data_IF_489521666006
#
_entry.id   IF_489521666006
#
_cell.length_a   1.000
_cell.length_b   1.000
_cell.length_c   1.000
_cell.angle_alpha   90.00
_cell.angle_beta   90.00
_cell.angle_gamma   90.00
#
_symmetry.space_group_name_H-M   'P 1'
#
loop_
_entity.id
_entity.type
_entity.pdbx_description
1 polymer ?
#
# COMPACT_ATOMS: atom_id res chain seq x y z
N UNK A 1 27.85 12.76 7.69
CA UNK A 1 26.35 13.92 8.01
C UNK A 1 25.79 14.22 6.52
N UNK A 2 24.91 13.40 6.48
CA UNK A 2 23.96 13.13 5.92
C UNK A 2 22.93 14.16 5.98
N UNK A 3 22.66 15.41 5.00
CA UNK A 3 21.85 16.66 5.07
C UNK A 3 20.60 15.67 4.81
N UNK A 4 19.13 15.51 5.35
CA UNK A 4 18.07 14.91 5.01
C UNK A 4 17.20 16.93 4.70
N UNK A 5 17.56 16.45 3.45
CA UNK A 5 16.57 17.81 3.35
C UNK A 5 14.95 17.85 3.48
N UNK A 6 14.51 18.45 4.80
CA UNK A 6 13.10 18.78 4.78
C UNK A 6 12.50 19.50 3.97
N UNK A 7 11.60 18.97 2.67
CA UNK A 7 10.83 19.72 2.38
C UNK A 7 9.33 19.62 3.27
N UNK A 8 8.81 21.04 3.10
CA UNK A 8 7.72 20.89 3.89
C UNK A 8 6.33 20.58 3.35
N UNK A 9 5.73 19.80 3.57
CA UNK A 9 4.44 19.36 3.36
C UNK A 9 4.35 17.77 2.06
N UNK A 10 5.60 18.13 1.67
CA UNK A 10 5.40 16.71 0.44
C UNK A 10 6.16 15.12 0.95
N UNK A 11 5.69 14.33 0.62
CA UNK A 11 5.89 12.79 0.98
C UNK A 11 7.82 13.05 1.09
N UNK A 12 7.66 12.10 2.23
CA UNK A 12 9.58 11.90 2.64
C UNK A 12 10.36 10.87 2.04
N UNK A 13 9.84 10.82 0.83
CA UNK A 13 10.87 9.68 0.33
C UNK A 13 12.02 9.51 0.40
N UNK A 14 12.81 8.50 1.31
CA UNK A 14 14.32 8.23 1.67
C UNK A 14 15.31 8.77 0.29
N UNK A 15 15.55 10.03 0.22
CA UNK A 15 16.12 10.70 -1.03
C UNK A 15 17.83 10.79 -0.42
N UNK A 16 18.64 10.10 -0.91
CA UNK A 16 19.91 10.05 -1.03
C UNK A 16 20.70 10.90 -2.27
N UNK A 17 20.89 11.72 -2.24
CA UNK A 17 21.36 12.69 -3.10
C UNK A 17 22.92 12.02 -3.76
N UNK A 18 23.52 12.24 -2.44
CA UNK A 18 25.17 11.52 -2.82
C UNK A 18 25.68 10.37 -3.34
N UNK A 19 24.69 9.25 -2.76
CA UNK A 19 24.74 7.97 -3.70
C UNK A 19 23.80 7.64 -4.92
N UNK A 20 22.81 8.40 -4.73
CA UNK A 20 21.81 8.80 -5.71
C UNK A 20 20.76 7.42 -5.75
N UNK A 21 20.23 7.48 -4.71
CA UNK A 21 19.55 6.57 -4.05
C UNK A 21 17.98 6.89 -3.40
N UNK A 22 16.99 6.42 -3.84
CA UNK A 22 15.58 6.80 -3.61
C UNK A 22 14.93 5.47 -3.12
N UNK A 23 14.51 5.63 -1.62
CA UNK A 23 13.94 4.44 -1.51
C UNK A 23 12.37 5.36 -0.90
N UNK A 24 10.57 4.43 -1.37
CA UNK A 24 9.86 4.64 -1.21
C UNK A 24 9.15 3.58 -0.54
N UNK A 25 8.30 4.13 0.56
CA UNK A 25 7.27 2.87 1.28
C UNK A 25 6.13 2.71 0.75
N UNK A 26 5.87 1.66 -0.06
CA UNK A 26 4.25 1.29 -0.65
C UNK A 26 2.95 0.85 0.36
N UNK A 27 2.24 0.90 1.01
CA UNK A 27 1.31 0.46 1.35
C UNK A 27 -0.13 -0.20 0.78
N UNK A 28 -0.35 -1.79 0.96
CA UNK A 28 -1.48 -2.17 0.04
C UNK A 28 -2.64 -2.01 1.38
N UNK A 29 -3.09 -1.29 1.07
CA UNK A 29 -5.04 -1.29 2.35
C UNK A 29 -5.64 -2.00 1.45
N UNK A 30 -6.76 -2.50 2.33
CA UNK A 30 -8.14 -2.89 1.85
C UNK A 30 -8.55 -4.01 2.72
N UNK A 31 -9.84 -4.52 2.73
CA UNK A 31 -10.43 -5.51 3.34
C UNK A 31 -9.65 -6.79 3.50
N UNK A 32 -10.07 -7.79 5.05
CA UNK A 32 -9.44 -8.79 5.30
C UNK A 32 -9.91 -9.66 4.08
N UNK A 33 -8.95 -10.47 3.70
CA UNK A 33 -8.95 -11.21 2.50
C UNK A 33 -9.32 -10.87 1.24
N UNK A 34 -9.32 -9.91 0.93
CA UNK A 34 -9.09 -9.18 -0.06
C UNK A 34 -8.03 -9.25 -1.27
N UNK A 35 -6.45 -10.13 -1.17
CA UNK A 35 -5.88 -10.52 -1.56
C UNK A 35 -4.37 -9.83 -1.78
N UNK A 36 -4.28 -8.62 -0.42
CA UNK A 36 -3.29 -8.02 -0.57
C UNK A 36 -1.64 -8.73 -0.11
N UNK A 37 -1.91 -10.07 0.45
CA UNK A 37 -0.66 -10.97 0.69
C UNK A 37 -0.33 -11.69 -0.30
N UNK A 38 -1.46 -12.28 -1.27
CA UNK A 38 -1.53 -12.55 -2.53
C UNK A 38 -0.58 -11.93 -3.49
N UNK A 39 -1.15 -10.73 -3.21
CA UNK A 39 -0.32 -9.58 -4.26
C UNK A 39 1.30 -9.85 -3.86
N UNK A 40 1.68 -9.82 -2.76
CA UNK A 40 3.19 -9.34 -2.46
C UNK A 40 3.66 -11.05 -2.93
N UNK A 41 2.86 -11.85 -2.75
CA UNK A 41 3.78 -13.28 -3.06
C UNK A 41 3.65 -13.98 -4.63
N UNK A 42 2.60 -13.10 -5.67
CA UNK A 42 2.92 -13.11 -6.67
C UNK A 42 3.68 -11.96 -7.11
N UNK A 43 3.92 -10.80 -6.90
CA UNK A 43 5.15 -10.03 -7.09
C UNK A 43 6.79 -10.37 -6.69
N UNK A 44 6.52 -11.40 -5.47
CA UNK A 44 8.23 -12.11 -5.14
C UNK A 44 8.42 -13.35 -6.00
N UNK A 45 7.31 -14.27 -6.42
CA UNK A 45 7.14 -15.41 -7.39
C UNK A 45 7.54 -14.70 -8.90
N UNK A 46 7.37 -13.77 -9.26
CA UNK A 46 7.61 -13.61 -10.66
C UNK A 46 8.51 -12.47 -11.13
N UNK A 47 9.29 -11.80 -10.20
CA UNK A 47 10.37 -10.48 -10.02
C UNK A 47 11.71 -11.49 -10.03
N UNK A 48 12.90 -10.89 -10.77
CA UNK A 48 14.25 -11.99 -11.01
C UNK A 48 14.42 -11.66 -9.05
N UNK A 49 14.87 -12.86 -8.49
CA UNK A 49 15.56 -12.83 -7.19
C UNK A 49 16.68 -11.97 -6.98
N UNK A 50 17.57 -11.51 -8.14
CA UNK A 50 18.51 -10.43 -7.99
C UNK A 50 18.04 -9.00 -7.48
N UNK A 51 17.21 -8.42 -8.00
CA UNK A 51 15.98 -7.72 -7.81
C UNK A 51 14.72 -7.46 -6.61
N UNK A 52 14.88 -8.49 -5.82
CA UNK A 52 14.18 -8.70 -4.65
C UNK A 52 14.89 -8.62 -3.77
N UNK A 53 14.39 -8.39 -2.14
CA UNK A 53 14.67 -9.19 -1.02
C UNK A 53 13.78 -10.29 -0.87
N UNK A 54 13.94 -10.73 0.18
CA UNK A 54 12.86 -12.13 0.76
C UNK A 54 11.50 -11.14 1.02
N UNK A 55 10.62 -11.77 0.84
CA UNK A 55 8.93 -11.65 1.44
C UNK A 55 8.64 -12.25 3.50
N UNK A 56 8.86 -10.94 3.96
CA UNK A 56 9.04 -11.64 5.12
C UNK A 56 7.63 -10.72 5.61
N UNK A 57 7.14 -11.77 6.78
CA UNK A 57 5.84 -11.98 7.64
C UNK A 57 6.45 -11.65 8.66
N UNK A 58 5.88 -9.90 8.91
CA UNK A 58 6.03 -9.81 9.94
C UNK A 58 5.03 -9.97 11.57
N UNK A 59 5.82 -10.46 12.66
CA UNK A 59 5.05 -10.84 13.64
C UNK A 59 5.15 -10.11 14.86
N UNK A 60 4.69 -8.90 15.51
CA UNK A 60 4.83 -8.20 16.61
C UNK A 60 4.45 -8.34 17.84
N UNK A 61 5.27 -8.74 19.01
CA UNK A 61 4.86 -9.98 19.66
C UNK A 61 4.28 -8.21 21.15
N UNK A 62 3.27 -7.48 20.65
CA UNK A 62 2.49 -6.94 21.59
C UNK A 62 0.75 -7.37 21.42
N UNK A 63 0.86 -8.33 22.98
CA UNK A 63 -0.23 -9.27 23.37
C UNK A 63 -1.50 -9.66 22.36
N UNK A 64 -1.39 -9.52 20.87
CA UNK A 64 -2.19 -10.54 19.58
C UNK A 64 -1.04 -9.97 18.27
N UNK A 65 -0.83 -10.88 17.84
CA UNK A 65 0.01 -11.70 16.64
C UNK A 65 -0.24 -10.11 15.66
N UNK A 66 0.39 -9.15 15.87
CA UNK A 66 0.03 -8.08 14.18
C UNK A 66 0.99 -8.74 12.81
N UNK A 67 0.36 -9.04 12.00
CA UNK A 67 0.86 -9.57 10.99
C UNK A 67 0.78 -8.57 9.89
N UNK A 68 1.63 -8.38 9.51
CA UNK A 68 1.50 -7.37 8.22
C UNK A 68 3.05 -8.27 7.48
N UNK A 69 3.29 -7.47 5.67
CA UNK A 69 4.14 -8.56 4.92
C UNK A 69 4.86 -7.12 4.99
N UNK A 70 6.04 -7.64 4.66
CA UNK A 70 7.45 -6.52 3.99
C UNK A 70 8.35 -7.55 2.60
N UNK A 71 7.74 -6.87 1.42
CA UNK A 71 8.86 -7.16 0.25
C UNK A 71 9.50 -5.91 -0.37
N UNK A 72 10.79 -6.27 -0.40
CA UNK A 72 11.80 -5.05 -0.91
C UNK A 72 12.07 -5.41 -2.16
N UNK A 73 11.97 -4.76 -3.27
CA UNK A 73 12.01 -4.82 -4.77
C UNK A 73 13.10 -3.35 -5.25
N UNK A 74 14.15 -4.02 -5.58
CA UNK A 74 14.49 -2.67 -6.47
C UNK A 74 14.45 -2.32 -8.09
N UNK A 75 13.90 -1.49 -8.40
CA UNK A 75 12.98 -1.39 -9.84
C UNK A 75 14.52 -0.53 -10.69
N UNK A 76 15.48 -0.65 -10.35
CA UNK A 76 16.75 0.24 -10.92
C UNK A 76 16.56 1.45 -11.50
N UNK A 77 17.06 2.28 -11.86
CA UNK A 77 17.42 3.32 -12.27
C UNK A 77 16.01 4.20 -12.69
N UNK A 78 15.88 5.31 -12.20
CA UNK A 78 14.49 6.03 -12.44
C UNK A 78 15.42 7.78 -12.40
N UNK A 79 15.02 8.26 -13.61
CA UNK A 79 15.25 9.65 -13.68
C UNK A 79 17.45 9.95 -12.94
N UNK A 80 17.79 8.63 -12.96
CA UNK A 80 19.52 8.76 -12.31
C UNK A 80 19.71 8.08 -11.12
N UNK A 81 18.74 7.90 -10.73
CA UNK A 81 18.68 7.37 -8.62
C UNK A 81 18.28 5.95 -9.11
N UNK A 82 19.02 4.88 -7.96
CA UNK A 82 18.93 3.75 -8.30
C UNK A 82 17.30 3.96 -7.43
N UNK A 83 16.29 3.07 -7.51
CA UNK A 83 15.05 2.97 -6.93
C UNK A 83 14.80 2.03 -6.17
N UNK A 84 14.12 1.95 -5.21
CA UNK A 84 13.99 0.64 -3.82
C UNK A 84 12.70 0.93 -3.89
N UNK A 85 12.01 0.32 -3.74
CA UNK A 85 10.65 0.45 -3.27
C UNK A 85 10.07 -0.70 -2.18
N UNK A 86 9.88 -0.17 -0.89
CA UNK A 86 9.69 -1.40 0.33
C UNK A 86 7.76 -1.34 0.06
N UNK A 87 7.13 -2.83 -0.39
CA UNK A 87 6.17 -3.10 -0.59
C UNK A 87 5.43 -3.56 0.87
N UNK A 88 4.91 -3.07 1.60
CA UNK A 88 3.79 -3.36 2.95
C UNK A 88 2.19 -3.75 2.61
N UNK A 89 2.12 -4.59 3.33
CA UNK A 89 0.66 -4.96 3.29
C UNK A 89 0.17 -4.41 4.94
N UNK A 90 -1.10 -4.49 4.77
CA UNK A 90 -2.04 -4.14 6.39
C UNK A 90 -2.93 -5.78 6.92
N UNK A 91 -3.18 -5.77 8.04
CA UNK A 91 -3.92 -6.60 8.37
C UNK A 91 -5.49 -5.92 7.80
N UNK A 92 -6.47 -6.81 7.45
CA UNK A 92 -7.57 -6.01 6.88
C UNK A 92 -8.80 -6.13 7.90
N UNK A 93 -8.27 -6.90 9.31
CA UNK A 93 -9.57 -7.28 9.86
C UNK A 93 -9.44 -5.73 10.83
N UNK A 94 -10.86 -6.05 11.08
CA UNK A 94 -11.38 -4.64 12.38
C UNK A 94 -10.45 -4.17 13.47
N UNK A 95 -9.93 -5.59 13.84
CA UNK A 95 -9.32 -5.63 15.42
C UNK A 95 -7.93 -4.43 15.53
N UNK A 96 -7.03 -4.87 13.94
CA UNK A 96 -5.97 -4.36 13.77
C UNK A 96 -5.47 -3.07 13.18
N UNK A 97 -6.55 -1.90 14.08
CA UNK A 97 -6.42 -0.76 13.07
C UNK A 97 -5.31 -0.24 13.74
N UNK A 98 -5.05 -0.38 15.06
CA UNK A 98 -3.44 -0.20 15.71
C UNK A 98 -2.29 -0.17 14.85
N UNK A 99 -2.30 -1.18 14.08
CA UNK A 99 -1.10 -2.03 13.00
C UNK A 99 -1.58 -1.22 11.75
N UNK A 100 -2.10 -0.77 11.32
CA UNK A 100 -2.53 -0.48 9.98
C UNK A 100 -2.18 1.23 10.27
N UNK A 101 -2.50 1.88 11.38
CA UNK A 101 -2.27 2.97 11.32
C UNK A 101 -0.55 3.07 11.52
N UNK A 102 0.24 1.86 12.63
CA UNK A 102 1.43 1.63 12.45
C UNK A 102 2.34 1.81 11.11
N UNK A 103 1.83 0.89 10.19
CA UNK A 103 2.31 0.50 8.89
C UNK A 103 2.35 1.80 7.83
N UNK A 104 1.29 2.38 8.57
CA UNK A 104 1.11 3.82 7.17
C UNK A 104 1.72 4.97 7.57
N UNK A 105 2.30 5.26 8.74
CA UNK A 105 3.53 6.21 9.08
C UNK A 105 4.70 6.02 8.18
N UNK A 106 5.03 7.12 7.34
CA UNK A 106 5.70 7.18 6.61
C UNK A 106 5.58 6.54 4.89
N UNK A 107 4.28 6.62 4.86
CA UNK A 107 4.33 5.77 3.50
C UNK A 107 4.08 6.74 2.61
N UNK A 108 5.17 7.12 1.28
CA UNK A 108 4.96 7.47 0.19
C UNK A 108 3.61 7.21 -0.97
N UNK A 109 3.17 6.05 -1.12
CA UNK A 109 2.01 5.59 -1.88
C UNK A 109 1.18 4.45 -1.27
N UNK A 110 0.18 4.15 -1.60
CA UNK A 110 -0.85 3.24 -1.55
C UNK A 110 -1.72 2.53 -2.90
N UNK A 111 -1.56 1.38 -2.30
CA UNK A 111 -2.00 0.69 -3.45
C UNK A 111 -3.09 0.16 -2.69
N UNK A 112 -4.43 0.72 -3.18
CA UNK A 112 -5.89 0.07 -2.36
C UNK A 112 -6.44 -1.05 -3.13
N UNK A 113 -6.22 -2.27 -2.45
CA UNK A 113 -7.12 -3.89 -3.01
C UNK A 113 -7.98 -3.61 -2.63
N UNK A 114 -9.12 -3.78 -3.48
CA UNK A 114 -10.99 -3.61 -3.48
C UNK A 114 -11.31 -5.24 -3.85
N UNK A 115 -12.03 -5.74 -2.97
CA UNK A 115 -12.36 -7.05 -3.76
C UNK A 115 -13.85 -7.06 -4.71
N UNK A 116 -13.98 -7.17 -5.80
CA UNK A 116 -14.56 -6.79 -6.85
C UNK A 116 -16.16 -7.45 -6.50
N UNK A 117 -16.15 -8.22 -5.29
CA UNK A 117 -17.33 -9.28 -5.25
C UNK A 117 -18.29 -8.02 -5.02
N UNK A 118 -19.37 -8.42 -5.56
CA UNK A 118 -20.33 -7.44 -4.98
C UNK A 118 -20.68 -7.50 -3.47
N UNK A 119 -21.06 -8.54 -2.69
CA UNK A 119 -21.03 -8.71 -1.23
C UNK A 119 -20.07 -7.85 -0.40
N UNK A 120 -18.72 -7.68 -1.12
CA UNK A 120 -17.93 -6.83 -0.28
C UNK A 120 -18.11 -4.81 -0.76
N UNK A 121 -18.60 -4.73 -1.25
CA UNK A 121 -19.12 -3.46 -1.56
C UNK A 121 -19.01 -2.25 -0.09
N UNK A 122 -19.74 -2.74 1.07
CA UNK A 122 -19.43 -2.23 1.87
C UNK A 122 -18.48 -2.47 2.96
N UNK A 123 -17.72 -3.23 2.75
CA UNK A 123 -16.35 -3.99 3.24
C UNK A 123 -15.37 -3.06 2.65
N UNK A 124 -15.27 -2.72 1.48
CA UNK A 124 -14.82 -2.22 1.08
C UNK A 124 -14.82 -0.48 1.02
N UNK A 125 -15.53 -0.02 1.09
CA UNK A 125 -15.90 1.77 2.13
C UNK A 125 -15.47 1.87 2.99
N UNK A 126 -15.63 0.58 3.85
CA UNK A 126 -15.62 0.78 5.52
C UNK A 126 -13.56 0.79 4.99
N UNK A 127 -13.19 -0.23 4.57
CA UNK A 127 -12.00 -0.26 4.61
C UNK A 127 -11.61 1.55 3.85
N UNK A 128 -11.84 1.79 2.64
CA UNK A 128 -11.33 2.67 2.39
C UNK A 128 -11.38 4.38 3.49
N UNK A 129 -12.37 4.31 4.04
CA UNK A 129 -13.12 5.30 5.13
C UNK A 129 -11.76 5.15 6.50
N UNK A 130 -11.44 3.75 6.76
CA UNK A 130 -10.65 3.35 7.59
C UNK A 130 -9.61 4.39 7.41
N UNK A 131 -8.67 4.02 6.18
CA UNK A 131 -7.70 4.66 5.18
C UNK A 131 -7.26 6.04 5.34
N UNK A 132 -8.49 6.32 5.14
CA UNK A 132 -8.48 8.48 5.03
C UNK A 132 -8.47 8.63 6.29
N UNK A 133 -9.37 8.00 7.50
CA UNK A 133 -8.88 8.39 8.74
C UNK A 133 -7.51 8.10 9.57
N UNK A 134 -7.33 6.76 9.15
CA UNK A 134 -6.23 6.73 9.81
C UNK A 134 -4.73 7.67 9.08
N UNK A 135 -4.44 8.05 7.89
CA UNK A 135 -3.82 8.83 7.08
C UNK A 135 -4.06 10.34 7.89
N UNK A 136 -5.09 10.78 8.18
CA UNK A 136 -5.46 12.00 9.10
C UNK A 136 -5.10 11.96 10.13
N UNK A 137 -4.84 10.52 10.91
CA UNK A 137 -3.58 10.99 12.01
C UNK A 137 -2.37 11.51 12.29
N UNK A 138 -2.01 11.21 11.30
CA UNK A 138 -0.47 11.69 10.05
C UNK A 138 -0.62 12.70 9.97
N UNK A 139 -2.15 13.59 9.72
CA UNK A 139 -1.95 15.11 9.26
C UNK A 139 -1.69 14.97 7.09
N UNK A 140 -2.10 13.74 6.99
CA UNK A 140 -2.03 13.34 5.43
C UNK A 140 -3.62 13.17 5.11
N UNK A 141 -3.56 14.13 3.75
CA UNK A 141 -5.21 13.79 3.52
C UNK A 141 -4.99 12.54 2.03
N UNK A 142 -6.32 12.09 1.79
CA UNK A 142 -6.13 10.92 0.69
C UNK A 142 -6.15 11.17 -0.68
N UNK A 143 -6.08 12.59 -0.93
CA UNK A 143 -6.02 13.28 -2.02
C UNK A 143 -4.34 14.17 -2.34
N UNK A 144 -3.54 14.07 -1.40
CA UNK A 144 -2.33 14.27 -1.75
C UNK A 144 -1.11 13.02 -1.53
N UNK A 145 -2.17 12.33 -1.29
CA UNK A 145 -1.09 10.63 -1.21
C UNK A 145 -1.20 10.19 -2.60
N UNK A 146 0.09 9.66 -3.39
CA UNK A 146 0.12 9.02 -4.75
C UNK A 146 -0.49 7.66 -4.25
N UNK A 147 -1.78 7.29 -4.70
CA UNK A 147 -2.32 6.26 -4.82
C UNK A 147 -3.00 5.72 -6.21
N UNK A 148 -3.28 4.42 -6.28
CA UNK A 148 -3.75 3.56 -7.32
C UNK A 148 -4.94 2.56 -6.66
N UNK A 149 -6.24 2.78 -7.21
CA UNK A 149 -6.66 1.50 -7.10
C UNK A 149 -6.43 -0.21 -7.92
N UNK A 150 -6.39 -1.06 -7.32
CA UNK A 150 -6.12 -2.40 -7.83
C UNK A 150 -7.67 -3.07 -7.50
N UNK A 151 -8.46 -3.26 -8.70
CA UNK A 151 -10.09 -4.10 -8.43
C UNK A 151 -9.54 -5.81 -8.59
N UNK A 152 -9.61 -6.56 -7.56
CA UNK A 152 -8.90 -7.37 -7.92
C UNK A 152 -10.16 -8.42 -7.61
N UNK A 153 -9.94 -9.97 -7.78
CA UNK A 153 -10.80 -10.93 -8.06
C UNK A 153 -11.86 -10.93 -9.16
N UNK A 154 -11.10 -10.14 -10.19
CA UNK A 154 -12.05 -10.19 -11.48
C UNK A 154 -12.44 -11.49 -12.15
N UNK A 155 -11.89 -12.01 -11.96
CA UNK A 155 -12.01 -14.28 -12.38
C UNK A 155 -13.12 -14.44 -11.35
N UNK A 156 -14.09 -13.88 -10.83
CA UNK A 156 -14.71 -14.66 -10.02
C UNK A 156 -16.45 -14.48 -10.49
N UNK A 157 -17.43 -14.63 -10.30
CA UNK A 157 -18.68 -14.37 -10.42
C UNK A 157 -19.19 -13.77 -9.64
N UNK A 158 -20.23 -12.99 -10.10
CA UNK A 158 -21.23 -11.82 -8.95
C UNK A 158 -20.19 -10.82 -8.26
N UNK A 159 -19.28 -10.41 -9.66
CA UNK A 159 -18.52 -8.95 -9.35
C UNK A 159 -19.25 -7.87 -9.46
N UNK A 160 -18.86 -6.46 -8.50
CA UNK A 160 -18.96 -5.08 -9.55
C UNK A 160 -18.50 -4.88 -10.50
N UNK A 161 -19.23 -4.28 -11.77
CA UNK A 161 -18.89 -3.17 -12.77
C UNK A 161 -17.86 -2.37 -12.29
N UNK A 162 -16.66 -2.01 -12.93
CA UNK A 162 -15.62 -1.16 -12.69
C UNK A 162 -16.43 0.16 -12.90
N UNK A 163 -17.21 0.85 -13.47
CA UNK A 163 -18.02 1.99 -13.11
C UNK A 163 -18.61 1.96 -11.55
N UNK A 164 -19.30 1.12 -11.12
CA UNK A 164 -19.31 1.21 -9.85
C UNK A 164 -18.85 1.15 -8.81
N UNK A 165 -17.41 0.55 -9.42
CA UNK A 165 -16.36 0.38 -8.23
C UNK A 165 -15.92 1.48 -7.85
N UNK A 166 -15.82 2.53 -9.37
CA UNK A 166 -15.22 3.98 -9.72
C UNK A 166 -16.28 4.88 -8.45
N UNK A 167 -16.99 4.63 -8.60
CA UNK A 167 -18.02 5.75 -8.49
C UNK A 167 -18.27 5.48 -6.73
N UNK A 168 -18.11 4.44 -6.19
CA UNK A 168 -17.91 4.35 -4.69
C UNK A 168 -16.96 4.58 -4.27
N UNK A 169 -15.64 4.43 -4.64
CA UNK A 169 -14.07 4.18 -3.93
C UNK A 169 -13.08 5.14 -4.59
N UNK A 170 -13.29 5.13 -6.38
CA UNK A 170 -12.57 6.12 -6.75
C UNK A 170 -13.04 7.27 -7.40
N UNK A 171 -13.62 8.19 -6.35
CA UNK A 171 -14.02 10.11 -6.89
C UNK A 171 -13.12 10.55 -7.32
N UNK A 172 -11.80 10.57 -6.87
CA UNK A 172 -10.37 11.41 -7.20
C UNK A 172 -10.12 10.83 -8.87
N UNK A 173 -10.70 9.40 -9.38
CA UNK A 173 -10.12 9.74 -10.92
C UNK A 173 -8.95 9.27 -10.66
N UNK A 174 -7.98 8.56 -9.62
CA UNK A 174 -6.58 7.80 -9.49
C UNK A 174 -6.87 6.51 -10.75
N UNK A 175 -5.83 6.39 -11.12
CA UNK A 175 -5.42 5.34 -11.90
C UNK A 175 -5.94 4.15 -11.19
N UNK A 176 -6.43 2.80 -11.83
CA UNK A 176 -7.04 1.55 -11.66
C UNK A 176 -6.40 0.79 -12.46
N UNK A 177 -6.88 -0.58 -12.37
CA UNK A 177 -6.16 -1.91 -12.73
C UNK A 177 -7.08 -2.92 -12.40
#
# INVERSE_FOLDING_TARGET
>A
SGENAKMSGEYEMLINHTSKQVTAKIVYYGTGLGGKTTNLQYIYSVTNPRTRGELVCMETEIERTLFFDLLPINVGLVKGYETKFQLYTVPGQVFYDSTRKLVLKGADGIVFVADSQELMEQANRESFDNLKENLGFYNHRIEDIPMVFQYNKRDLKNISPVDKLNNNLNQLGRPHF
#
